data_IF_042659893639
#
_entry.id   IF_042659893639
#
_cell.length_a   1.000
_cell.length_b   1.000
_cell.length_c   1.000
_cell.angle_alpha   90.00
_cell.angle_beta   90.00
_cell.angle_gamma   90.00
#
_symmetry.space_group_name_H-M   'P 1'
#
loop_
_entity.id
_entity.type
_entity.pdbx_description
1 polymer ?
#
# COMPACT_ATOMS: atom_id res chain seq x y z
N UNK A 1 -72.50 -23.88 25.36
CA UNK A 1 -71.88 -24.88 26.68
C UNK A 1 -70.29 -24.94 25.72
N UNK A 2 -69.14 -24.20 25.57
CA UNK A 2 -67.89 -24.25 24.90
C UNK A 2 -67.34 -24.25 26.33
N UNK A 3 -66.23 -25.56 26.11
CA UNK A 3 -65.11 -25.46 26.72
C UNK A 3 -64.12 -25.23 27.14
N UNK A 4 -63.52 -24.42 27.23
CA UNK A 4 -61.97 -23.84 27.82
C UNK A 4 -61.24 -24.63 28.08
N UNK A 5 -60.07 -25.48 27.37
CA UNK A 5 -59.21 -25.82 27.30
C UNK A 5 -58.01 -24.91 27.71
N UNK A 6 -57.55 -25.08 28.78
CA UNK A 6 -55.82 -24.33 29.50
C UNK A 6 -54.92 -24.84 28.67
N UNK A 7 -54.16 -24.15 28.02
CA UNK A 7 -52.80 -24.73 27.52
C UNK A 7 -52.14 -24.05 29.04
N UNK A 8 -51.60 -25.27 29.84
CA UNK A 8 -49.91 -25.67 30.62
C UNK A 8 -48.96 -25.17 29.78
N UNK A 9 -48.35 -24.33 29.31
CA UNK A 9 -47.09 -24.16 29.40
C UNK A 9 -46.18 -24.94 30.39
N UNK A 10 -45.37 -25.73 29.16
CA UNK A 10 -43.83 -26.73 29.92
C UNK A 10 -42.81 -25.80 29.20
N UNK A 11 -42.57 -24.72 30.19
CA UNK A 11 -40.83 -24.18 30.39
C UNK A 11 -40.42 -25.08 30.89
N UNK A 12 -39.70 -25.68 29.89
CA UNK A 12 -38.21 -26.63 30.62
C UNK A 12 -37.17 -25.25 30.95
N UNK A 13 -36.72 -24.89 32.46
CA UNK A 13 -35.41 -24.43 32.35
C UNK A 13 -34.18 -24.65 31.69
N UNK A 14 -34.37 -23.84 31.08
CA UNK A 14 -32.71 -23.45 29.85
C UNK A 14 -31.97 -23.18 31.14
N UNK A 15 -30.73 -24.23 31.39
CA UNK A 15 -29.76 -24.29 32.32
C UNK A 15 -28.90 -23.36 31.69
N UNK A 16 -28.60 -22.22 32.24
CA UNK A 16 -27.62 -21.46 31.82
C UNK A 16 -26.32 -22.04 31.78
N UNK A 17 -25.65 -22.25 30.66
CA UNK A 17 -24.54 -21.96 30.28
C UNK A 17 -23.40 -21.50 30.81
N UNK A 18 -22.82 -21.72 31.75
CA UNK A 18 -21.45 -21.23 32.45
C UNK A 18 -20.93 -20.63 31.14
N UNK A 19 -20.21 -19.19 30.75
CA UNK A 19 -19.75 -19.51 30.09
C UNK A 19 -18.61 -19.59 30.26
N UNK A 20 -17.97 -20.44 30.11
CA UNK A 20 -16.19 -20.79 30.24
C UNK A 20 -15.65 -19.72 29.73
N UNK A 21 -14.65 -18.86 29.83
CA UNK A 21 -13.83 -18.01 29.62
C UNK A 21 -13.11 -18.90 28.21
N UNK A 22 -12.82 -18.39 27.33
CA UNK A 22 -12.01 -18.20 25.81
C UNK A 22 -11.17 -19.23 26.02
N UNK A 23 -10.29 -20.36 25.87
CA UNK A 23 -8.80 -20.42 25.58
C UNK A 23 -8.02 -19.50 26.05
N UNK A 24 -7.24 -19.02 26.93
CA UNK A 24 -6.30 -18.42 26.79
C UNK A 24 -5.36 -18.63 25.30
N UNK A 25 -5.58 -18.25 24.62
CA UNK A 25 -4.73 -18.56 23.05
C UNK A 25 -3.19 -18.33 23.71
N UNK A 26 -2.25 -18.87 24.08
CA UNK A 26 -0.93 -18.42 23.92
C UNK A 26 -0.31 -17.23 23.82
N UNK A 27 -0.43 -16.47 24.77
CA UNK A 27 0.10 -15.08 24.28
C UNK A 27 1.09 -15.43 22.81
N UNK A 28 0.85 -14.71 21.97
CA UNK A 28 1.45 -14.46 20.37
C UNK A 28 2.50 -13.28 21.12
N UNK A 29 3.84 -13.35 21.14
CA UNK A 29 4.59 -12.90 21.66
C UNK A 29 4.73 -12.23 20.50
N UNK A 30 3.70 -10.37 20.74
CA UNK A 30 4.40 -9.20 19.86
C UNK A 30 5.52 -9.24 19.70
N UNK A 31 6.48 -9.52 18.52
CA UNK A 31 7.85 -9.20 18.18
C UNK A 31 7.31 -8.18 18.74
N UNK A 32 7.62 -6.90 19.73
CA UNK A 32 8.17 -5.73 19.77
C UNK A 32 9.33 -5.38 19.12
N UNK A 33 8.92 -4.89 17.87
CA UNK A 33 10.07 -4.58 16.84
C UNK A 33 9.84 -3.11 17.03
N UNK A 34 11.17 -2.74 18.32
CA UNK A 34 11.40 -1.59 18.74
C UNK A 34 11.52 -0.34 17.35
N UNK A 35 10.46 0.49 16.64
CA UNK A 35 10.45 1.27 15.75
C UNK A 35 11.73 2.29 15.49
N UNK A 36 12.37 1.78 14.33
CA UNK A 36 13.66 2.47 14.08
C UNK A 36 13.19 3.85 13.79
N UNK A 37 12.46 4.36 14.19
CA UNK A 37 12.22 6.03 13.91
C UNK A 37 13.83 6.61 14.01
N UNK A 38 14.28 7.56 13.18
CA UNK A 38 15.73 8.36 13.40
C UNK A 38 15.92 8.89 15.10
N UNK A 39 17.10 8.52 14.92
CA UNK A 39 17.47 9.71 16.44
C UNK A 39 16.66 11.07 16.29
N UNK A 40 16.42 10.90 17.50
CA UNK A 40 15.24 11.88 18.02
C UNK A 40 13.71 12.40 17.33
N UNK A 41 13.40 11.14 16.51
CA UNK A 41 12.14 11.55 16.24
C UNK A 41 11.22 12.19 17.07
N UNK A 42 10.59 13.00 16.42
CA UNK A 42 8.99 13.65 17.08
C UNK A 42 7.68 12.88 16.21
N UNK A 43 6.63 12.56 16.73
CA UNK A 43 5.67 12.38 15.91
C UNK A 43 4.84 13.60 15.68
N UNK A 44 4.81 14.13 14.63
CA UNK A 44 4.30 15.28 14.06
C UNK A 44 2.90 15.83 14.75
N UNK A 45 3.04 16.71 15.02
CA UNK A 45 1.31 17.42 15.67
C UNK A 45 0.34 17.27 15.03
N UNK A 46 -0.73 17.64 15.37
CA UNK A 46 -2.01 17.68 14.31
C UNK A 46 -2.04 18.91 13.63
N UNK A 47 -1.56 19.83 13.85
CA UNK A 47 -1.23 21.36 13.16
C UNK A 47 -0.39 21.12 11.62
N UNK A 48 0.41 20.01 12.26
CA UNK A 48 1.50 19.95 10.76
C UNK A 48 1.02 18.57 10.20
N UNK A 49 0.25 17.92 11.07
CA UNK A 49 -0.39 16.91 9.66
C UNK A 49 -1.65 17.09 9.02
N UNK A 50 -2.58 17.96 9.35
CA UNK A 50 -3.40 18.87 8.78
C UNK A 50 -2.61 19.69 7.93
N UNK A 51 -1.81 20.58 7.60
CA UNK A 51 -0.49 21.68 6.79
C UNK A 51 -0.29 20.64 5.72
N UNK A 52 0.26 19.31 6.27
CA UNK A 52 0.34 18.29 5.13
C UNK A 52 -0.86 17.67 4.30
N UNK A 53 -1.81 17.50 4.96
CA UNK A 53 -3.24 17.76 4.19
C UNK A 53 -3.02 18.09 3.16
N UNK A 54 -3.56 20.15 3.69
CA UNK A 54 -4.03 20.69 2.71
C UNK A 54 -2.90 20.73 1.47
N UNK A 55 -1.44 20.76 1.56
CA UNK A 55 -0.71 20.54 0.66
C UNK A 55 -0.24 19.76 -0.06
N UNK A 56 -0.45 18.39 0.19
CA UNK A 56 -0.54 17.39 -0.88
C UNK A 56 -2.24 17.39 -1.72
N UNK A 57 -3.04 18.03 -1.07
CA UNK A 57 -4.61 18.15 -1.97
C UNK A 57 -4.66 19.14 -2.64
N UNK A 58 -3.86 20.59 -2.27
CA UNK A 58 -3.42 20.79 -3.42
C UNK A 58 -2.56 20.75 -4.45
N UNK A 59 -1.61 19.90 -4.44
CA UNK A 59 -1.03 19.42 -5.23
C UNK A 59 -1.61 18.42 -6.22
N UNK A 60 -2.36 17.52 -5.75
CA UNK A 60 -3.58 16.48 -6.39
C UNK A 60 -4.52 17.32 -7.23
N UNK A 61 -4.83 18.54 -7.01
CA UNK A 61 -6.10 19.17 -7.80
C UNK A 61 -4.87 20.09 -9.10
N UNK A 62 -3.83 20.31 -8.68
CA UNK A 62 -2.78 20.68 -10.00
C UNK A 62 -2.06 19.81 -10.41
N UNK A 63 -1.69 18.69 -9.89
CA UNK A 63 -1.22 17.84 -10.86
C UNK A 63 -1.64 16.70 -11.01
N UNK A 64 -2.76 16.16 -10.43
CA UNK A 64 -3.37 14.81 -10.48
C UNK A 64 -4.85 14.92 -11.05
N UNK A 65 -4.90 15.34 -11.95
CA UNK A 65 -6.58 15.88 -12.52
C UNK A 65 -7.36 14.52 -13.00
N UNK A 66 -8.55 14.74 -12.98
CA UNK A 66 -9.10 13.55 -13.41
C UNK A 66 -8.92 13.23 -14.97
N UNK A 67 -8.59 14.08 -15.78
CA UNK A 67 -7.81 14.14 -16.99
C UNK A 67 -6.78 13.29 -17.13
N UNK A 68 -5.33 14.15 -16.23
CA UNK A 68 -4.54 12.92 -16.14
C UNK A 68 -4.60 11.30 -15.51
N UNK A 69 -6.00 11.17 -14.48
CA UNK A 69 -5.88 9.97 -14.03
C UNK A 69 -6.75 8.83 -14.84
N UNK A 70 -7.41 9.61 -15.88
CA UNK A 70 -8.31 9.13 -16.89
C UNK A 70 -7.20 8.35 -18.01
N UNK A 71 -6.41 10.06 -18.47
CA UNK A 71 -5.11 9.16 -19.48
C UNK A 71 -4.33 8.10 -18.95
N UNK A 72 -3.99 8.39 -17.60
CA UNK A 72 -2.98 6.92 -17.20
C UNK A 72 -3.61 5.81 -17.15
N UNK A 73 -4.80 5.69 -16.46
CA UNK A 73 -5.47 4.37 -17.06
C UNK A 73 -5.43 4.43 -18.46
N UNK A 74 -5.71 4.46 -19.04
CA UNK A 74 -6.09 4.57 -20.53
C UNK A 74 -5.13 4.12 -21.16
N UNK A 75 -3.83 4.69 -20.80
CA UNK A 75 -2.02 4.38 -21.73
C UNK A 75 -1.83 3.28 -21.09
N UNK A 76 -2.05 2.31 -19.80
CA UNK A 76 -1.53 1.81 -19.44
C UNK A 76 -0.32 1.99 -18.93
N UNK A 77 0.05 3.41 -18.45
CA UNK A 77 1.36 3.88 -18.02
C UNK A 77 1.59 5.08 -16.78
N UNK A 78 1.92 4.87 -16.28
CA UNK A 78 2.60 6.56 -15.30
C UNK A 78 3.36 7.45 -16.31
N UNK A 79 2.66 8.57 -15.88
CA UNK A 79 3.63 9.71 -15.93
C UNK A 79 4.99 10.63 -15.57
N UNK A 80 5.55 9.92 -16.35
CA UNK A 80 7.28 9.74 -15.71
C UNK A 80 7.72 11.21 -15.40
N UNK A 81 7.16 12.43 -15.81
CA UNK A 81 7.09 13.72 -15.09
C UNK A 81 6.79 13.71 -13.64
N UNK A 82 6.16 12.79 -13.16
CA UNK A 82 5.03 12.58 -12.08
C UNK A 82 6.19 12.43 -10.53
N UNK A 83 7.46 11.69 -11.06
CA UNK A 83 8.32 11.77 -10.05
C UNK A 83 8.92 12.86 -9.56
N UNK A 84 9.42 13.58 -10.96
CA UNK A 84 10.21 14.66 -10.26
C UNK A 84 9.33 15.86 -9.54
N UNK A 85 8.13 15.47 -9.95
CA UNK A 85 6.71 16.62 -9.26
C UNK A 85 6.42 16.47 -7.68
N UNK A 86 6.44 14.82 -7.38
CA UNK A 86 6.38 14.48 -5.99
C UNK A 86 7.90 15.04 -5.20
N UNK A 87 8.88 14.42 -5.96
CA UNK A 87 9.75 14.81 -5.19
C UNK A 87 10.28 16.09 -4.58
N UNK A 88 9.97 17.44 -5.70
CA UNK A 88 9.92 18.53 -5.51
C UNK A 88 9.04 19.05 -4.36
N UNK A 89 8.15 18.39 -4.20
CA UNK A 89 6.79 18.55 -2.84
C UNK A 89 7.24 17.65 -1.82
N UNK A 90 8.44 16.75 -1.71
CA UNK A 90 9.30 16.57 -0.58
C UNK A 90 8.28 15.16 -0.29
N UNK A 91 7.24 14.74 -1.14
CA UNK A 91 6.92 13.38 -0.58
C UNK A 91 7.45 12.31 -0.32
N UNK A 92 8.29 12.12 -1.39
CA UNK A 92 9.22 10.99 -1.83
C UNK A 92 10.04 10.26 -0.45
N UNK A 93 10.42 11.40 0.26
CA UNK A 93 11.26 10.98 1.40
C UNK A 93 9.92 11.14 2.82
N UNK A 94 9.23 11.26 2.67
CA UNK A 94 8.33 11.33 4.06
C UNK A 94 9.09 10.78 5.60
N UNK A 95 9.45 9.46 5.40
CA UNK A 95 9.75 8.74 6.51
C UNK A 95 11.63 8.75 6.45
N UNK A 96 12.24 9.27 5.73
CA UNK A 96 13.54 9.40 5.36
C UNK A 96 13.82 10.35 6.06
N UNK A 97 15.44 10.11 6.65
CA UNK A 97 16.18 11.03 7.50
C UNK A 97 16.19 12.67 6.90
N UNK A 98 16.85 13.55 7.77
CA UNK A 98 16.63 14.95 6.97
C UNK A 98 18.15 14.87 6.70
N UNK A 99 19.52 14.49 6.71
CA UNK A 99 20.65 14.65 6.27
C UNK A 99 20.89 14.20 5.15
N UNK A 100 19.85 13.19 4.58
CA UNK A 100 19.65 12.69 3.26
C UNK A 100 18.28 13.26 2.20
N UNK A 101 17.30 14.22 2.91
CA UNK A 101 16.98 14.81 1.96
C UNK A 101 15.37 14.76 2.61
N UNK A 102 15.14 13.57 3.17
CA UNK A 102 13.78 13.29 3.99
C UNK A 102 13.37 14.72 5.00
N UNK A 103 12.01 14.17 5.10
CA UNK A 103 11.31 14.73 6.41
C UNK A 103 11.23 14.16 7.48
N UNK A 104 11.31 13.36 8.26
CA UNK A 104 11.38 12.59 9.16
C UNK A 104 10.23 12.30 9.83
N UNK A 105 9.00 13.00 8.55
CA UNK A 105 7.44 12.61 9.76
C UNK A 105 6.99 11.85 10.12
N UNK A 106 7.07 10.62 10.00
CA UNK A 106 6.70 8.67 10.39
C UNK A 106 5.66 8.34 9.27
N UNK A 107 4.86 7.87 9.97
CA UNK A 107 3.88 6.90 9.40
C UNK A 107 2.31 7.49 9.18
N UNK A 108 2.32 8.49 10.59
CA UNK A 108 1.06 9.26 9.90
C UNK A 108 1.04 10.18 9.13
N UNK A 109 1.96 10.70 8.81
CA UNK A 109 2.23 11.91 7.35
C UNK A 109 2.28 10.83 6.09
N UNK A 110 2.77 9.87 6.13
CA UNK A 110 3.20 8.70 4.82
C UNK A 110 1.78 8.04 4.18
N UNK A 111 0.78 8.16 5.79
CA UNK A 111 -0.50 7.65 5.37
C UNK A 111 -1.12 8.31 4.59
N UNK A 112 -1.31 10.06 4.92
CA UNK A 112 -1.80 11.16 4.32
C UNK A 112 -2.09 11.68 3.13
N UNK A 113 -0.25 11.07 2.61
CA UNK A 113 0.05 11.65 1.26
C UNK A 113 -0.24 10.29 0.60
N UNK A 114 -0.17 8.89 0.86
CA UNK A 114 -1.21 8.03 0.15
C UNK A 114 -2.24 8.14 0.00
N UNK A 115 -3.02 8.31 0.96
CA UNK A 115 -4.76 8.56 0.94
C UNK A 115 -4.82 9.66 -0.11
N UNK A 116 -4.31 11.05 -0.02
CA UNK A 116 -4.96 12.02 -1.25
C UNK A 116 -4.46 11.95 -2.29
N UNK A 117 -2.92 11.40 -2.80
CA UNK A 117 -2.73 10.22 -3.82
C UNK A 117 -3.89 9.47 -4.51
N UNK A 118 -3.84 8.68 -3.69
CA UNK A 118 -4.99 7.48 -4.37
C UNK A 118 -6.14 8.07 -4.23
N UNK A 119 -7.07 8.94 -3.35
CA UNK A 119 -8.29 9.71 -3.66
C UNK A 119 -8.33 10.66 -5.12
N UNK A 120 -7.16 10.92 -5.74
CA UNK A 120 -6.88 11.28 -7.18
C UNK A 120 -6.78 10.27 -8.31
N UNK A 121 -5.62 9.40 -7.82
CA UNK A 121 -5.22 8.09 -8.55
C UNK A 121 -5.18 7.24 -7.70
N UNK A 122 -5.51 6.12 -7.79
CA UNK A 122 -5.16 4.75 -6.74
C UNK A 122 -3.90 4.28 -7.83
N UNK A 123 -3.70 4.71 -8.83
CA UNK A 123 -2.04 4.12 -10.17
C UNK A 123 -1.25 4.86 -9.67
N UNK A 124 -1.18 5.88 -9.43
CA UNK A 124 -0.40 7.02 -8.66
C UNK A 124 -0.10 6.47 -7.65
N UNK A 125 -1.01 6.67 -6.78
CA UNK A 125 -0.67 6.57 -5.27
C UNK A 125 -0.13 5.24 -5.11
N UNK A 126 -0.19 4.07 -5.69
CA UNK A 126 0.33 2.60 -5.42
C UNK A 126 1.44 2.83 -6.26
N UNK A 127 1.91 3.71 -7.37
CA UNK A 127 3.25 3.91 -7.87
C UNK A 127 4.40 4.63 -6.56
N UNK A 128 3.82 5.54 -5.94
CA UNK A 128 4.31 6.28 -5.28
C UNK A 128 4.44 5.58 -3.63
N UNK A 129 3.61 4.38 -3.44
CA UNK A 129 4.00 3.72 -1.86
C UNK A 129 5.13 2.64 -2.28
N UNK A 130 5.13 1.58 -3.38
CA UNK A 130 5.71 1.08 -3.76
C UNK A 130 7.65 2.01 -4.02
N UNK A 131 7.20 2.88 -4.46
CA UNK A 131 8.60 4.01 -4.63
C UNK A 131 9.06 4.07 -2.95
N UNK A 132 8.13 4.81 -2.13
CA UNK A 132 8.83 5.59 -1.16
C UNK A 132 8.50 4.21 0.20
N UNK A 133 7.83 3.09 0.32
CA UNK A 133 7.50 2.64 1.37
C UNK A 133 8.67 1.51 1.09
N UNK A 134 8.65 0.86 -0.45
CA UNK A 134 8.75 -0.75 -0.75
C UNK A 134 10.65 -0.37 -0.99
N UNK A 135 11.41 1.04 -1.00
CA UNK A 135 12.55 1.29 -1.55
C UNK A 135 12.85 1.78 -0.69
N UNK A 136 12.84 3.19 -0.75
CA UNK A 136 13.12 4.59 0.28
C UNK A 136 12.90 3.91 1.57
N UNK A 137 11.69 3.52 1.94
CA UNK A 137 11.85 3.41 3.48
C UNK A 137 12.41 1.97 3.80
N UNK A 138 12.54 1.15 3.20
CA UNK A 138 13.42 -0.37 3.19
C UNK A 138 15.29 -0.15 3.65
N UNK A 139 15.90 0.94 2.92
CA UNK A 139 16.86 1.59 2.72
C UNK A 139 17.25 2.47 3.94
N UNK A 140 15.93 3.32 4.25
CA UNK A 140 16.27 4.18 5.14
C UNK A 140 16.33 2.92 6.55
N UNK A 141 15.49 2.12 6.66
CA UNK A 141 15.46 1.53 7.88
C UNK A 141 16.65 0.08 7.96
N UNK A 142 17.28 -0.74 6.59
CA UNK A 142 18.19 -1.36 6.69
C UNK A 142 19.26 -1.19 6.07
N UNK A 143 19.60 0.10 5.50
CA UNK A 143 20.93 0.46 5.00
C UNK A 143 22.12 1.13 5.92
N UNK A 144 23.22 1.00 5.16
CA UNK A 144 24.48 1.53 6.08
C UNK A 144 24.62 2.65 5.54
N UNK A 145 25.21 3.64 6.30
CA UNK A 145 25.47 5.41 6.36
C UNK A 145 25.38 5.41 4.95
N UNK A 146 26.22 4.43 4.23
CA UNK A 146 27.28 4.65 2.62
C UNK A 146 25.76 4.52 1.69
N UNK A 147 25.12 3.16 1.92
CA UNK A 147 24.24 3.14 1.00
C UNK A 147 23.19 3.92 0.93
N UNK A 148 22.16 4.68 2.41
CA UNK A 148 21.47 5.27 2.50
C UNK A 148 21.83 6.95 1.62
N UNK A 149 23.35 7.55 1.86
CA UNK A 149 24.08 8.70 1.12
C UNK A 149 24.21 8.51 -0.23
N UNK A 150 24.34 7.17 -0.55
CA UNK A 150 24.36 7.17 -2.06
C UNK A 150 23.54 6.87 -2.80
N UNK A 151 22.04 6.62 -2.16
CA UNK A 151 20.85 6.16 -3.24
C UNK A 151 19.83 6.91 -2.51
N UNK A 152 19.28 7.33 -1.63
CA UNK A 152 18.27 7.91 -1.06
C UNK A 152 17.90 9.49 -1.66
N UNK A 153 19.29 10.41 -1.69
CA UNK A 153 18.76 11.33 -2.22
C UNK A 153 18.27 11.64 -3.28
N UNK A 154 19.01 10.72 -4.50
CA UNK A 154 18.64 10.78 -5.91
C UNK A 154 17.15 10.17 -5.82
N UNK A 155 16.45 9.27 -5.16
CA UNK A 155 14.98 8.48 -4.50
C UNK A 155 14.22 9.46 -4.23
N UNK A 156 14.66 10.68 -3.02
CA UNK A 156 14.15 11.57 -2.14
C UNK A 156 13.82 12.98 -3.47
N UNK A 157 14.34 13.07 -4.38
CA UNK A 157 14.27 14.00 -5.09
C UNK A 157 13.31 13.41 -6.73
N UNK A 158 13.40 12.24 -6.78
CA UNK A 158 12.36 11.64 -7.62
C UNK A 158 12.98 11.51 -9.20
N UNK A 159 14.57 12.13 -9.01
CA UNK A 159 16.08 11.41 -9.59
C UNK A 159 16.05 9.91 -10.41
N UNK A 160 15.86 9.49 -9.56
CA UNK A 160 16.01 8.08 -9.59
C UNK A 160 14.79 7.43 -8.96
N UNK A 161 13.91 6.61 -9.51
CA UNK A 161 13.08 5.36 -9.21
C UNK A 161 12.94 4.29 -8.32
N UNK A 162 12.07 3.84 -7.47
CA UNK A 162 12.57 2.84 -6.73
C UNK A 162 11.52 1.56 -6.85
N UNK A 163 12.13 0.24 -6.53
CA UNK A 163 11.30 -0.74 -6.62
C UNK A 163 11.60 -1.64 -5.67
N UNK A 164 10.68 -3.05 -5.38
CA UNK A 164 10.97 -4.08 -4.47
C UNK A 164 10.44 -5.35 -5.23
N UNK A 165 12.11 -6.31 -5.45
CA UNK A 165 11.24 -7.45 -6.55
C UNK A 165 11.90 -8.86 -5.44
N UNK A 166 10.55 -9.71 -4.64
CA UNK A 166 10.47 -10.45 -4.03
C UNK A 166 9.53 -11.74 -5.28
N UNK A 167 8.66 -11.31 -5.36
CA UNK A 167 7.69 -12.33 -6.09
C UNK A 167 8.19 -12.96 -7.23
N UNK A 168 8.30 -14.18 -7.60
CA UNK A 168 8.58 -15.22 -8.79
C UNK A 168 7.12 -15.75 -9.47
N UNK A 169 6.83 -15.88 -10.80
CA UNK A 169 5.61 -16.80 -11.70
C UNK A 169 5.48 -17.65 -10.72
N UNK A 170 6.37 -18.39 -9.55
CA UNK A 170 5.99 -19.74 -9.19
C UNK A 170 6.20 -19.77 -7.18
N UNK A 171 6.73 -18.45 -6.87
CA UNK A 171 6.99 -18.10 -5.79
C UNK A 171 6.57 -16.47 -5.25
N UNK A 172 4.59 -16.54 -4.93
CA UNK A 172 4.05 -15.06 -4.84
C UNK A 172 3.79 -15.22 -3.06
N UNK A 173 2.75 -15.73 -2.55
CA UNK A 173 2.64 -16.12 -1.05
C UNK A 173 3.74 -16.75 -0.04
N UNK A 174 4.09 -18.06 -0.95
CA UNK A 174 5.31 -18.42 -0.73
C UNK A 174 6.37 -17.82 -1.19
N UNK A 175 6.97 -17.01 -0.43
CA UNK A 175 7.63 -15.93 -1.69
C UNK A 175 9.23 -16.91 -1.28
N UNK A 176 9.28 -17.48 0.59
CA UNK A 176 10.80 -18.26 0.58
C UNK A 176 11.20 -19.33 -0.56
N UNK A 177 10.29 -19.75 -0.91
CA UNK A 177 9.97 -20.48 -2.28
C UNK A 177 10.95 -20.13 -3.59
N UNK A 178 11.35 -18.66 -3.09
CA UNK A 178 11.75 -17.86 -4.92
C UNK A 178 13.12 -18.74 -5.05
N UNK A 179 13.14 -19.34 -6.62
CA UNK A 179 14.33 -19.56 -7.29
C UNK A 179 15.58 -18.95 -7.40
N UNK A 180 15.39 -17.94 -7.64
CA UNK A 180 16.34 -16.28 -7.79
C UNK A 180 17.47 -17.04 -7.05
N UNK A 181 18.89 -16.82 -7.16
CA UNK A 181 20.25 -17.16 -6.57
C UNK A 181 20.71 -15.78 -6.66
N UNK A 182 21.82 -16.03 -5.88
CA UNK A 182 22.94 -14.86 -5.53
C UNK A 182 24.34 -15.80 -5.25
N UNK A 183 24.92 -16.08 -6.40
CA UNK A 183 26.25 -16.82 -6.09
C UNK A 183 27.56 -16.12 -5.30
N UNK A 184 28.19 -16.55 -4.47
CA UNK A 184 29.14 -15.19 -4.52
C UNK A 184 30.19 -15.74 -5.14
N UNK A 185 31.19 -14.69 -5.49
CA UNK A 185 32.07 -14.80 -6.36
C UNK A 185 33.38 -13.29 -5.55
N UNK A 186 34.16 -13.08 -6.37
CA UNK A 186 34.39 -12.38 -6.04
C UNK A 186 34.67 -10.84 -6.25
N UNK A 187 34.47 -10.05 -4.81
CA UNK A 187 34.21 -8.75 -4.80
C UNK A 187 32.83 -8.70 -4.44
N UNK A 188 31.60 -9.88 -4.63
CA UNK A 188 30.71 -9.61 -4.68
C UNK A 188 29.56 -11.21 -4.99
N UNK A 189 28.18 -10.91 -5.68
CA UNK A 189 27.47 -11.66 -5.72
C UNK A 189 26.86 -11.88 -7.32
N UNK A 190 26.79 -12.67 -8.00
CA UNK A 190 26.32 -12.98 -9.32
C UNK A 190 24.79 -13.47 -9.29
N UNK A 191 23.78 -12.57 -9.65
CA UNK A 191 22.42 -12.65 -9.44
C UNK A 191 21.57 -13.59 -10.82
N UNK A 192 21.30 -14.75 -10.26
CA UNK A 192 20.88 -14.84 -11.89
C UNK A 192 18.92 -15.75 -11.66
N UNK A 193 18.44 -15.28 -12.43
CA UNK A 193 16.90 -15.63 -11.58
C UNK A 193 15.84 -14.57 -12.65
N UNK A 194 14.55 -14.69 -11.86
CA UNK A 194 13.86 -13.91 -13.03
C UNK A 194 12.34 -13.37 -11.45
N UNK A 195 11.71 -11.99 -11.58
CA UNK A 195 10.84 -11.44 -11.12
C UNK A 195 9.27 -11.29 -11.19
N UNK A 196 8.66 -11.02 -10.87
CA UNK A 196 7.26 -11.22 -11.74
C UNK A 196 6.35 -9.78 -10.76
N UNK A 197 5.69 -9.44 -11.61
CA UNK A 197 4.51 -8.85 -10.91
C UNK A 197 5.23 -7.15 -9.93
N UNK A 198 6.44 -6.76 -10.40
CA UNK A 198 7.14 -6.16 -10.07
C UNK A 198 6.71 -4.40 -10.04
N UNK A 199 5.74 -3.58 -9.27
CA UNK A 199 5.27 -2.46 -8.97
C UNK A 199 7.00 -1.23 -9.44
N UNK A 200 6.62 -0.66 -10.71
CA UNK A 200 7.81 0.61 -10.77
C UNK A 200 9.27 -0.19 -11.72
N UNK A 201 9.17 -1.94 -11.68
CA UNK A 201 10.01 -2.37 -11.93
C UNK A 201 10.83 -1.73 -13.61
N UNK A 202 9.50 -1.65 -14.40
CA UNK A 202 9.95 -1.26 -15.60
C UNK A 202 10.59 -0.01 -16.01
N UNK A 203 10.71 0.82 -14.94
CA UNK A 203 11.00 2.24 -15.22
C UNK A 203 12.16 2.50 -14.02
N UNK A 204 12.47 1.36 -12.52
CA UNK A 204 13.85 2.06 -11.92
C UNK A 204 14.86 1.85 -11.72
N UNK A 205 15.81 2.90 -11.55
CA UNK A 205 17.00 3.00 -11.35
C UNK A 205 17.60 1.88 -10.03
N UNK A 206 17.14 1.93 -9.27
CA UNK A 206 17.29 0.65 -7.99
C UNK A 206 16.05 0.26 -7.89
N UNK A 207 16.71 -1.32 -7.42
CA UNK A 207 15.97 -2.13 -7.13
C UNK A 207 16.19 -3.12 -5.47
N UNK A 208 15.19 -3.31 -4.70
CA UNK A 208 15.86 -3.94 -3.36
C UNK A 208 15.11 -5.13 -4.03
N UNK A 209 16.21 -6.60 -4.16
CA UNK A 209 15.73 -7.43 -5.14
C UNK A 209 16.25 -8.45 -3.55
N UNK A 210 15.48 -9.63 -3.26
CA UNK A 210 15.44 -10.11 -2.52
C UNK A 210 16.32 -11.74 -3.40
N UNK A 211 17.46 -12.73 -3.10
CA UNK A 211 17.69 -13.74 -3.70
C UNK A 211 18.36 -14.41 -3.12
N UNK A 212 18.37 -15.73 -3.02
CA UNK A 212 18.61 -16.96 -2.28
C UNK A 212 20.56 -17.34 -2.86
N UNK A 213 20.88 -17.05 -1.24
CA UNK A 213 22.81 -16.99 -1.30
C UNK A 213 23.06 -18.18 -0.64
N UNK A 214 22.28 -19.13 -0.05
CA UNK A 214 22.02 -20.29 0.03
C UNK A 214 20.90 -20.90 -0.01
N UNK A 215 20.81 -21.63 -1.20
CA UNK A 215 19.04 -22.51 -1.91
C UNK A 215 19.13 -23.37 -0.97
N UNK A 216 19.90 -24.10 -0.06
CA UNK A 216 19.84 -25.62 0.44
C UNK A 216 19.02 -24.92 2.40
N UNK A 217 19.08 -23.79 2.39
CA UNK A 217 19.27 -23.07 4.36
C UNK A 217 17.67 -22.57 3.90
N UNK A 218 16.37 -23.15 3.12
CA UNK A 218 15.41 -22.32 2.90
C UNK A 218 15.11 -20.48 3.12
N UNK A 219 14.33 -20.46 4.31
CA UNK A 219 14.65 -18.91 4.61
C UNK A 219 15.61 -17.92 5.40
N UNK A 220 16.18 -19.19 6.03
CA UNK A 220 17.45 -18.92 6.29
C UNK A 220 18.84 -18.26 5.55
N UNK A 221 18.70 -18.79 3.97
CA UNK A 221 19.12 -18.46 3.28
C UNK A 221 19.38 -17.39 1.54
N UNK A 222 18.44 -16.67 2.57
CA UNK A 222 17.84 -15.47 1.64
C UNK A 222 18.61 -14.07 2.08
N UNK A 223 19.33 -13.47 0.96
CA UNK A 223 19.55 -12.08 0.98
C UNK A 223 18.99 -10.92 0.69
N UNK A 224 18.89 -9.35 0.76
CA UNK A 224 18.32 -8.47 0.07
C UNK A 224 19.74 -7.84 -0.66
N UNK A 225 19.69 -7.37 -1.96
CA UNK A 225 20.48 -6.90 -2.30
C UNK A 225 19.80 -5.32 -3.19
N UNK A 226 20.80 -4.52 -2.97
CA UNK A 226 20.37 -3.03 -4.26
C UNK A 226 20.92 -3.29 -5.12
N UNK A 227 20.09 -3.26 -6.10
CA UNK A 227 20.68 -3.63 -7.72
C UNK A 227 20.67 -2.18 -8.56
N UNK A 228 21.67 -1.84 -9.14
CA UNK A 228 21.34 -0.95 -10.24
C UNK A 228 20.98 -1.48 -11.26
N UNK A 229 19.87 -0.60 -12.24
CA UNK A 229 19.22 -1.46 -13.38
C UNK A 229 20.12 -1.21 -14.85
N UNK A 230 21.12 -0.38 -14.75
CA UNK A 230 21.56 -0.33 -15.27
C UNK A 230 23.12 -1.47 -15.33
N UNK A 231 23.25 -2.39 -14.56
CA UNK A 231 23.84 -3.07 -14.35
C UNK A 231 23.88 -3.91 -15.85
N UNK A 232 25.00 -4.53 -15.89
CA UNK A 232 25.31 -5.81 -17.51
C UNK A 232 24.28 -6.80 -17.04
N UNK A 233 23.26 -7.47 -17.74
CA UNK A 233 22.85 -8.73 -17.51
C UNK A 233 21.06 -8.37 -16.82
N UNK A 234 20.67 -6.86 -16.47
CA UNK A 234 19.56 -6.50 -15.84
C UNK A 234 18.22 -6.74 -17.10
N UNK A 235 17.63 -6.63 -16.95
CA UNK A 235 16.18 -6.42 -17.92
C UNK A 235 14.86 -6.45 -17.49
N UNK A 236 14.09 -5.46 -18.18
CA UNK A 236 12.73 -5.91 -18.36
C UNK A 236 11.95 -6.63 -18.69
N UNK A 237 11.96 -7.88 -18.87
CA UNK A 237 11.48 -8.71 -20.27
C UNK A 237 9.84 -8.37 -20.64
N UNK A 238 9.07 -7.67 -19.69
CA UNK A 238 7.81 -7.04 -20.53
C UNK A 238 7.03 -6.20 -19.37
N UNK A 239 6.62 -5.29 -19.77
CA UNK A 239 5.51 -4.61 -19.07
C UNK A 239 3.81 -5.36 -19.34
N UNK A 240 3.44 -5.78 -17.71
CA UNK A 240 1.99 -6.10 -17.38
C UNK A 240 1.22 -5.19 -18.48
N UNK A 241 0.16 -5.79 -19.16
CA UNK A 241 -1.54 -5.10 -19.46
C UNK A 241 -2.04 -5.40 -18.34
N UNK A 242 -2.51 -4.47 -17.59
CA UNK A 242 -3.67 -5.52 -16.41
C UNK A 242 -4.95 -4.88 -16.14
N UNK A 243 -5.57 -5.37 -15.50
CA UNK A 243 -7.18 -4.86 -15.63
C UNK A 243 -7.50 -3.71 -14.86
N UNK A 244 -6.84 -3.47 -13.72
CA UNK A 244 -6.71 -2.15 -12.90
C UNK A 244 -5.35 -1.75 -12.62
N UNK A 245 -5.41 -0.76 -11.69
CA UNK A 245 -4.01 0.07 -11.34
C UNK A 245 -3.37 0.26 -12.89
N UNK A 246 -3.96 0.52 -13.75
CA UNK A 246 -2.80 0.06 -15.22
C UNK A 246 -1.80 1.47 -15.34
N UNK A 247 -2.34 2.67 -14.52
CA UNK A 247 -1.23 3.48 -14.52
C UNK A 247 -0.24 3.35 -13.92
N UNK A 248 -0.01 2.12 -12.84
CA UNK A 248 0.86 1.76 -12.28
C UNK A 248 1.66 0.68 -13.38
N UNK A 249 3.15 0.76 -13.61
CA UNK A 249 3.84 0.24 -14.57
C UNK A 249 4.23 -0.88 -13.54
N UNK A 250 4.10 -2.09 -13.53
CA UNK A 250 4.48 -3.08 -13.40
C UNK A 250 5.15 -4.21 -14.57
N UNK A 251 6.16 -5.04 -13.89
CA UNK A 251 7.08 -5.86 -15.06
C UNK A 251 7.18 -7.19 -14.65
N UNK A 252 7.72 -8.01 -15.34
CA UNK A 252 8.58 -9.27 -15.62
C UNK A 252 10.20 -8.64 -15.57
N UNK A 253 11.13 -9.14 -14.33
CA UNK A 253 12.41 -8.54 -14.60
C UNK A 253 13.47 -9.76 -14.34
N UNK A 254 14.49 -9.87 -15.23
CA UNK A 254 15.29 -10.37 -15.52
C UNK A 254 16.57 -10.11 -14.80
N UNK A 255 17.63 -11.40 -14.77
CA UNK A 255 18.49 -11.25 -14.22
C UNK A 255 19.70 -12.48 -14.42
N UNK A 256 20.31 -12.55 -15.63
CA UNK A 256 21.37 -13.00 -16.25
C UNK A 256 22.87 -12.60 -15.84
N UNK A 257 23.28 -13.62 -14.82
CA UNK A 257 24.97 -12.90 -14.18
C UNK A 257 24.93 -11.48 -13.55
N UNK A 258 23.81 -11.04 -13.36
CA UNK A 258 23.98 -9.74 -13.07
C UNK A 258 24.98 -9.29 -11.62
N UNK A 259 25.94 -9.05 -11.81
CA UNK A 259 27.18 -8.68 -10.41
C UNK A 259 27.13 -7.46 -9.42
N UNK A 260 26.76 -7.97 -8.39
CA UNK A 260 26.08 -6.75 -7.52
C UNK A 260 27.60 -6.99 -6.42
N UNK A 261 27.73 -5.86 -6.06
CA UNK A 261 29.11 -6.04 -5.30
C UNK A 261 28.87 -5.87 -3.56
N UNK A 262 29.72 -6.42 -2.66
CA UNK A 262 29.31 -6.60 -1.38
C UNK A 262 29.09 -5.47 -0.23
N UNK A 263 29.19 -4.65 -0.98
CA UNK A 263 28.58 -3.06 -0.42
C UNK A 263 27.54 -2.69 -0.86
N UNK A 264 26.71 -3.56 -1.31
CA UNK A 264 25.27 -3.41 -2.33
C UNK A 264 24.32 -4.43 -1.78
N UNK A 265 24.80 -5.54 -0.29
CA UNK A 265 23.80 -6.44 0.63
C UNK A 265 22.68 -5.11 1.44
N UNK A 266 21.79 -5.47 1.25
CA UNK A 266 20.88 -4.55 2.62
C UNK A 266 20.78 -5.12 3.52
N UNK A 267 21.12 -4.98 4.47
CA UNK A 267 20.62 -5.24 5.66
C UNK A 267 22.07 -6.46 6.17
N UNK A 268 21.71 -7.73 6.14
CA UNK A 268 23.21 -8.97 6.70
C UNK A 268 22.75 -10.16 5.56
N UNK A 269 23.67 -10.70 4.93
CA UNK A 269 24.21 -11.97 4.60
C UNK A 269 22.79 -12.95 5.00
N UNK A 270 22.47 -13.23 4.60
CA UNK A 270 20.87 -14.20 4.29
C UNK A 270 20.32 -13.77 5.74
N UNK A 271 20.56 -12.57 6.11
CA UNK A 271 18.83 -11.88 6.43
C UNK A 271 17.87 -10.96 6.26
N UNK A 272 17.78 -11.93 4.62
CA UNK A 272 17.14 -10.95 3.51
C UNK A 272 15.58 -11.42 4.24
N UNK A 273 14.91 -12.18 4.92
CA UNK A 273 13.78 -12.59 5.71
C UNK A 273 13.49 -11.41 6.02
N UNK A 274 14.23 -10.93 7.35
CA UNK A 274 13.66 -10.12 8.35
C UNK A 274 13.76 -8.76 7.52
N UNK A 275 14.39 -8.40 6.91
CA UNK A 275 14.75 -7.40 6.31
C UNK A 275 13.05 -7.12 5.62
N UNK A 276 12.98 -8.56 4.80
CA UNK A 276 11.23 -8.16 3.81
C UNK A 276 10.31 -8.00 5.04
N UNK A 277 9.82 -8.64 6.34
CA UNK A 277 8.96 -8.96 7.25
C UNK A 277 8.76 -7.12 7.93
N UNK A 278 9.82 -6.91 8.34
CA UNK A 278 9.79 -5.63 8.70
C UNK A 278 9.76 -4.67 7.57
N UNK A 279 9.84 -4.70 6.81
CA UNK A 279 9.05 -4.15 5.40
C UNK A 279 7.23 -3.80 4.93
N UNK A 280 7.19 -5.52 5.24
CA UNK A 280 5.89 -5.68 4.61
C UNK A 280 4.75 -5.32 5.83
N UNK A 281 5.38 -5.39 7.12
CA UNK A 281 4.16 -4.66 8.22
C UNK A 281 3.56 -3.50 8.13
N UNK A 282 4.96 -2.70 7.52
CA UNK A 282 4.50 -1.26 7.65
C UNK A 282 3.93 -0.74 5.92
N UNK A 283 4.44 -1.65 5.14
CA UNK A 283 3.72 -1.66 4.01
C UNK A 283 2.27 -1.94 3.97
N UNK A 284 2.08 -2.73 4.81
CA UNK A 284 0.64 -3.28 4.46
C UNK A 284 -0.74 -2.03 4.93
N UNK A 285 0.35 -1.43 5.94
CA UNK A 285 0.03 0.24 6.71
C UNK A 285 -0.49 1.34 5.88
N UNK A 286 0.93 1.72 5.62
CA UNK A 286 0.72 2.25 4.44
C UNK A 286 -0.19 2.27 3.28
N UNK A 287 -0.29 1.11 2.73
CA UNK A 287 -0.77 1.06 1.22
C UNK A 287 -2.16 0.63 1.80
N UNK A 288 -2.99 0.42 3.17
CA UNK A 288 -4.43 0.93 3.37
C UNK A 288 -4.82 2.11 3.73
N UNK A 289 -3.98 3.13 3.15
CA UNK A 289 -4.09 4.45 2.71
C UNK A 289 -5.11 4.87 1.86
N UNK A 290 -4.33 3.25 0.51
CA UNK A 290 -5.36 3.84 -0.92
C UNK A 290 -6.64 3.08 -0.69
N UNK A 291 -7.21 2.49 -0.41
CA UNK A 291 -8.50 1.91 -0.22
C UNK A 291 -9.17 3.27 -0.06
N UNK A 292 -8.64 4.16 1.47
CA UNK A 292 -9.40 5.14 1.78
C UNK A 292 -9.66 6.20 1.05
N UNK A 293 -8.32 6.70 0.04
CA UNK A 293 -8.33 7.17 -0.89
C UNK A 293 -9.30 6.99 -2.09
N UNK A 294 -9.67 6.04 -2.43
CA UNK A 294 -11.06 5.63 -3.19
C UNK A 294 -11.89 5.45 -2.71
N UNK A 295 -12.58 5.11 -1.49
CA UNK A 295 -13.69 5.41 -1.31
C UNK A 295 -14.18 6.64 -0.77
N UNK A 296 -13.30 7.53 -0.47
CA UNK A 296 -13.52 9.30 -0.72
C UNK A 296 -13.92 9.68 -2.02
N UNK A 297 -13.22 9.29 -2.71
CA UNK A 297 -13.28 9.51 -4.26
C UNK A 297 -14.83 8.93 -4.92
N UNK A 298 -15.20 7.98 -4.66
CA UNK A 298 -16.93 7.64 -4.77
C UNK A 298 -17.53 8.15 -4.36
N UNK A 299 -17.07 8.41 -3.06
CA UNK A 299 -18.42 9.53 -2.25
C UNK A 299 -18.26 10.64 -2.91
N UNK A 300 -16.96 11.15 -3.64
CA UNK A 300 -16.92 12.66 -4.17
C UNK A 300 -17.90 12.41 -5.20
N UNK A 301 -17.80 11.38 -6.39
CA UNK A 301 -18.70 11.17 -7.40
C UNK A 301 -20.03 10.88 -7.07
N UNK A 302 -20.20 10.02 -6.06
CA UNK A 302 -21.84 9.43 -6.03
C UNK A 302 -22.20 10.92 -5.27
N UNK A 303 -22.35 10.87 -4.14
CA UNK A 303 -23.07 12.22 -3.24
C UNK A 303 -23.83 13.59 -4.42
N UNK A 304 -22.16 14.27 -5.14
CA UNK A 304 -23.37 15.19 -5.61
C UNK A 304 -24.30 14.79 -6.97
N UNK A 305 -24.24 13.86 -7.82
CA UNK A 305 -24.65 13.07 -8.55
C UNK A 305 -25.76 12.57 -8.48
N UNK A 306 -26.19 12.10 -7.22
CA UNK A 306 -27.82 12.03 -6.40
C UNK A 306 -28.27 12.82 -6.33
N UNK A 307 -27.61 14.22 -5.89
CA UNK A 307 -28.57 15.26 -5.71
C UNK A 307 -28.54 15.92 -7.14
N UNK A 308 -27.93 15.67 -8.34
CA UNK A 308 -28.50 16.38 -9.40
C UNK A 308 -29.06 15.41 -10.05
N UNK A 309 -29.28 14.22 -10.29
CA UNK A 309 -30.10 13.23 -11.06
C UNK A 309 -31.89 13.88 -10.61
N UNK A 310 -32.27 13.71 -11.48
CA UNK A 310 -33.83 13.38 -10.76
C UNK A 310 -34.57 12.65 -11.08
N UNK A 311 -35.10 11.84 -10.77
CA UNK A 311 -36.35 11.15 -11.40
C UNK A 311 -37.55 10.72 -10.71
N UNK A 312 -38.65 10.67 -11.28
CA UNK A 312 -39.78 10.98 -10.27
C UNK A 312 -40.05 12.24 -9.78
N UNK A 313 -39.90 12.98 -10.91
CA UNK A 313 -39.62 14.90 -10.16
C UNK A 313 -38.92 15.24 -9.38
N UNK A 314 -38.05 14.44 -8.76
CA UNK A 314 -37.31 14.85 -7.55
C UNK A 314 -36.00 14.33 -7.40
N UNK A 315 -35.03 14.75 -7.29
CA UNK A 315 -33.52 14.50 -7.01
C UNK A 315 -33.19 13.00 -6.29
N UNK A 316 -32.73 11.98 -7.01
CA UNK A 316 -32.87 10.28 -6.69
C UNK A 316 -32.38 10.36 -5.56
N UNK A 317 -31.43 11.10 -4.27
CA UNK A 317 -31.32 11.41 -3.17
C UNK A 317 -31.96 11.56 -2.13
N UNK A 318 -33.38 11.68 -2.44
CA UNK A 318 -34.57 11.41 -1.81
C UNK A 318 -35.17 10.16 -1.79
N UNK A 319 -35.03 9.05 -2.24
CA UNK A 319 -35.01 7.85 -2.36
C UNK A 319 -33.80 7.26 -1.01
N UNK A 320 -34.81 5.98 -0.35
CA UNK A 320 -34.35 5.85 1.26
C UNK A 320 -33.22 4.56 0.71
N UNK A 321 -33.42 4.21 -0.50
CA UNK A 321 -31.91 2.84 -0.84
C UNK A 321 -31.27 4.12 -1.15
N UNK A 322 -30.85 5.21 -1.89
CA UNK A 322 -30.14 5.98 -2.16
C UNK A 322 -29.47 6.61 -0.49
N UNK A 323 -30.08 6.63 0.16
CA UNK A 323 -29.43 7.54 1.27
C UNK A 323 -29.22 6.47 1.97
N UNK A 324 -29.78 5.04 2.51
CA UNK A 324 -28.87 3.81 2.49
C UNK A 324 -27.79 3.38 1.85
N UNK A 325 -27.14 3.68 1.04
CA UNK A 325 -26.12 3.74 0.40
C UNK A 325 -24.96 4.48 0.33
N UNK A 326 -25.21 5.78 0.42
CA UNK A 326 -24.30 6.48 0.91
C UNK A 326 -24.30 6.69 2.63
N UNK A 327 -25.19 6.28 2.99
CA UNK A 327 -24.88 6.25 5.00
C UNK A 327 -23.80 4.91 5.05
N UNK A 328 -23.87 3.54 4.03
CA UNK A 328 -23.11 2.45 4.43
C UNK A 328 -21.53 2.74 3.66
N UNK A 329 -21.64 3.74 2.70
CA UNK A 329 -20.40 4.26 2.16
C UNK A 329 -19.64 5.18 2.58
N UNK A 330 -20.17 6.06 3.35
CA UNK A 330 -19.99 6.97 4.63
C UNK A 330 -19.14 6.18 5.93
N UNK A 331 -20.19 5.28 6.36
CA UNK A 331 -19.81 4.22 7.92
C UNK A 331 -18.48 3.42 7.56
N UNK A 332 -18.52 3.03 5.72
CA UNK A 332 -17.18 2.38 5.82
C UNK A 332 -16.11 2.86 5.56
N UNK A 333 -15.85 3.78 5.48
CA UNK A 333 -14.94 5.05 5.16
C UNK A 333 -14.40 5.38 6.16
N UNK A 334 -15.39 5.84 7.12
CA UNK A 334 -14.61 6.64 8.61
C UNK A 334 -13.94 5.22 9.29
N UNK A 335 -14.94 3.71 9.65
CA UNK A 335 -14.61 3.09 9.97
C UNK A 335 -13.17 2.26 9.61
N UNK A 336 -12.77 2.42 8.37
CA UNK A 336 -11.50 2.22 7.76
C UNK A 336 -10.51 2.90 8.17
N UNK A 337 -11.00 4.44 8.00
CA UNK A 337 -9.81 5.68 8.70
C UNK A 337 -9.29 5.37 9.55
N UNK A 338 -10.54 5.13 10.75
CA UNK A 338 -10.21 5.52 11.79
C UNK A 338 -9.05 4.49 12.61
N UNK A 339 -9.24 2.87 12.02
CA UNK A 339 -8.66 1.83 12.22
C UNK A 339 -7.09 2.17 11.60
N UNK A 340 -7.32 2.57 10.06
CA UNK A 340 -5.75 2.74 9.54
C UNK A 340 -4.75 4.25 10.43
N UNK A 341 -5.72 5.16 10.74
CA UNK A 341 -4.82 6.48 11.22
C UNK A 341 -4.55 6.24 13.10
N UNK A 342 -5.51 5.09 13.48
CA UNK A 342 -4.98 4.70 15.22
C UNK A 342 -3.76 3.66 14.81
N UNK A 343 -3.52 2.69 13.99
CA UNK A 343 -2.47 2.35 14.01
C UNK A 343 -1.56 2.81 13.50
N UNK A 344 -1.26 3.86 12.52
CA UNK A 344 -0.03 4.53 12.17
C UNK A 344 0.80 5.35 13.38
N UNK A 345 -0.71 6.11 14.16
CA UNK A 345 -0.07 6.80 15.76
C UNK A 345 0.28 5.86 16.31
N UNK A 346 -0.40 5.03 16.69
CA UNK A 346 0.16 3.94 17.54
C UNK A 346 1.98 3.34 17.11
N UNK A 347 2.34 3.08 15.90
CA UNK A 347 3.49 2.99 15.47
C UNK A 347 4.43 4.41 15.77
N UNK A 348 3.65 5.58 15.60
CA UNK A 348 4.57 6.77 15.32
C UNK A 348 4.83 6.85 17.10
N UNK A 349 4.27 7.20 17.90
CA UNK A 349 3.87 7.20 19.30
C UNK A 349 5.05 6.86 20.05
N UNK A 350 4.63 5.06 20.09
CA UNK A 350 4.92 3.67 20.69
C UNK A 350 6.09 3.53 19.99
N UNK A 351 6.46 2.91 19.20
CA UNK A 351 7.25 2.50 18.00
C UNK A 351 6.53 0.96 17.86
N UNK A 352 5.32 0.85 18.41
CA UNK A 352 4.49 -0.70 17.93
C UNK A 352 4.15 -0.84 16.74
N UNK A 353 4.41 -1.38 16.28
CA UNK A 353 4.41 -2.33 14.71
C UNK A 353 3.67 -3.81 15.49
N UNK A 354 2.50 -4.06 15.35
CA UNK A 354 1.92 -5.24 15.59
C UNK A 354 1.55 -5.81 14.15
N UNK A 355 2.15 -6.95 13.59
CA UNK A 355 1.33 -7.46 12.04
C UNK A 355 0.21 -7.69 12.08
N UNK A 356 -0.53 -8.21 13.09
CA UNK A 356 -1.96 -8.45 13.43
C UNK A 356 -3.10 -6.76 12.81
N UNK A 357 -2.76 -5.66 13.41
CA UNK A 357 -2.76 -4.69 12.89
C UNK A 357 -2.93 -3.94 11.69
N UNK A 358 -1.69 -4.20 11.45
CA UNK A 358 -1.27 -3.68 9.84
C UNK A 358 -1.92 -4.81 8.63
N UNK A 359 -2.19 -5.92 8.79
CA UNK A 359 -2.74 -6.74 8.13
C UNK A 359 -4.38 -6.96 7.96
N UNK A 360 -4.86 -5.82 9.51
CA UNK A 360 -5.88 -5.94 9.60
C UNK A 360 -6.52 -4.65 9.05
N UNK A 361 -5.48 -3.53 9.06
CA UNK A 361 -6.13 -2.44 8.29
C UNK A 361 -6.40 -2.81 7.07
N UNK A 362 -5.76 -2.86 6.11
CA UNK A 362 -5.11 -3.56 4.70
C UNK A 362 -6.75 -4.20 4.68
N UNK A 363 -6.41 -5.15 4.76
CA UNK A 363 -7.30 -6.30 4.56
C UNK A 363 -9.13 -5.21 4.57
N UNK A 364 -9.46 -4.77 5.69
CA UNK A 364 -10.55 -4.01 5.97
C UNK A 364 -10.82 -3.46 5.25
N UNK A 365 -9.71 -2.01 4.76
CA UNK A 365 -10.29 -1.27 4.15
C UNK A 365 -10.33 -1.52 2.77
N UNK A 366 -9.13 -3.02 1.66
CA UNK A 366 -9.41 -2.92 0.70
C UNK A 366 -10.97 -3.86 0.12
N UNK A 367 -11.66 -4.52 1.03
CA UNK A 367 -12.72 -4.97 0.81
C UNK A 367 -13.99 -3.86 1.08
N UNK A 368 -13.99 -3.30 1.85
CA UNK A 368 -15.43 -1.92 1.72
C UNK A 368 -14.65 -1.05 0.90
N UNK A 369 -13.43 -0.95 0.22
CA UNK A 369 -13.59 -0.22 -0.81
C UNK A 369 -14.03 -0.76 -2.50
N UNK A 370 -14.23 -2.34 -2.56
CA UNK A 370 -14.60 -2.87 -3.28
C UNK A 370 -16.14 -2.20 -3.49
N UNK A 371 -16.75 -2.69 -1.64
CA UNK A 371 -18.20 -2.35 -1.81
C UNK A 371 -18.44 -1.19 -2.35
N UNK A 372 -17.55 -0.09 -1.85
CA UNK A 372 -17.94 1.37 -1.86
C UNK A 372 -17.93 1.73 -3.06
N UNK A 373 -17.23 1.05 -3.97
CA UNK A 373 -17.13 1.44 -5.90
C UNK A 373 -17.95 1.19 -6.57
N UNK A 374 -18.44 -0.22 -5.87
CA UNK A 374 -19.68 -1.27 -6.58
C UNK A 374 -21.19 -0.28 -6.37
N UNK A 375 -21.07 -0.03 -4.86
CA UNK A 375 -22.02 1.21 -4.26
C UNK A 375 -22.12 2.54 -5.37
N UNK A 376 -21.14 3.28 -5.82
CA UNK A 376 -20.84 4.28 -6.26
C UNK A 376 -21.50 3.72 -7.96
N UNK A 377 -20.74 2.95 -8.59
CA UNK A 377 -21.37 2.24 -10.01
C UNK A 377 -22.77 2.23 -10.19
N UNK A 378 -23.21 1.44 -8.98
CA UNK A 378 -25.01 1.73 -8.84
C UNK A 378 -26.02 2.58 -8.29
N UNK A 379 -25.10 3.59 -7.86
CA UNK A 379 -25.37 4.40 -7.28
C UNK A 379 -25.92 5.61 -8.93
N UNK A 380 -24.86 5.70 -9.83
CA UNK A 380 -24.92 6.42 -11.31
C UNK A 380 -25.89 5.58 -12.67
N UNK A 381 -26.33 4.72 -12.21
CA UNK A 381 -26.95 3.58 -12.68
C UNK A 381 -26.25 3.37 -14.15
N UNK A 382 -26.87 3.63 -15.44
CA UNK A 382 -26.25 3.77 -16.85
C UNK A 382 -24.70 4.51 -16.55
N UNK A 383 -24.72 5.86 -15.97
CA UNK A 383 -23.84 6.49 -16.42
C UNK A 383 -22.55 5.93 -15.40
N UNK A 384 -22.54 5.01 -14.04
CA UNK A 384 -21.52 4.31 -13.84
C UNK A 384 -20.82 3.17 -14.57
N UNK A 385 -21.37 2.76 -15.86
CA UNK A 385 -21.06 1.93 -16.36
C UNK A 385 -20.38 2.51 -17.56
N UNK A 386 -20.29 3.83 -17.67
CA UNK A 386 -19.42 3.99 -18.91
C UNK A 386 -18.23 4.41 -18.74
N UNK A 387 -17.18 5.22 -19.57
CA UNK A 387 -15.86 5.71 -19.30
C UNK A 387 -15.67 6.91 -18.90
N UNK A 388 -16.97 7.74 -19.80
CA UNK A 388 -16.54 9.19 -19.28
C UNK A 388 -16.89 9.79 -17.60
N UNK A 389 -17.47 8.28 -17.08
CA UNK A 389 -17.48 8.52 -15.35
C UNK A 389 -16.40 8.32 -14.72
N UNK A 390 -15.81 8.46 -13.52
CA UNK A 390 -14.77 7.74 -13.21
C UNK A 390 -14.76 6.30 -12.17
N UNK A 391 -16.33 6.50 -11.77
CA UNK A 391 -16.57 4.84 -10.70
C UNK A 391 -16.23 3.97 -11.88
N UNK A 392 -15.80 3.36 -12.69
CA UNK A 392 -15.10 2.43 -13.25
C UNK A 392 -13.92 2.31 -13.00
N UNK A 393 -13.11 3.62 -13.58
CA UNK A 393 -11.87 3.28 -13.37
C UNK A 393 -11.62 2.96 -11.49
N UNK A 394 -12.38 3.75 -10.68
CA UNK A 394 -12.33 3.89 -9.62
C UNK A 394 -12.32 2.25 -8.34
N UNK A 395 -13.46 1.22 -9.20
CA UNK A 395 -13.39 -0.02 -9.12
C UNK A 395 -12.41 -0.84 -9.27
N UNK A 396 -11.48 -0.68 -10.51
CA UNK A 396 -10.31 -1.39 -11.00
C UNK A 396 -9.15 -0.60 -10.22
N UNK A 397 -8.91 0.31 -9.59
CA UNK A 397 -7.84 1.02 -8.65
C UNK A 397 -8.21 0.56 -7.43
#
# INVERSE_FOLDING_TARGET
>A
MASVRTFRSLARPVAARQWRPAVTLPAIQSRLHSSKHPKGFEAPSKEELDELRDRVQEFTRREITEEVAAKTDKTNAFPAEMWQKLGEAGFLGITADEDVGGLAMGYQAHIIVMEELSRASGSIGLSYAAHSQLCVNQLQLNGSPEQKQKYLPGLIAGTSVGALAMSESGAGSDVVSMRTTAKAVDGGYVLNGSKMWITNGPDADVIVVYAKTEPDKASKGITAFLVDTKTEGFSCARKLDKMGMRGSNTGELMFDNVFVPTENILGKINGGVRVLMEGLDLERLVLSAGPLGIMQAALDVALPFTHQRKQFGQPIAHNQFIQGKLADMYTKLQASRAYTYMTAKAVDENGLIRTQDCAGAILYAAERATECTLDCIQLLGGMGYVEEMPASRLLRE
#
